data_IF_516075435572
#
_entry.id   IF_516075435572
#
_cell.length_a   1.000
_cell.length_b   1.000
_cell.length_c   1.000
_cell.angle_alpha   90.00
_cell.angle_beta   90.00
_cell.angle_gamma   90.00
#
_symmetry.space_group_name_H-M   'P 1'
#
loop_
_entity.id
_entity.type
_entity.pdbx_description
1 polymer ?
#
# COMPACT_ATOMS: atom_id res chain seq x y z
N UNK A 1 -20.17 10.11 4.43
CA UNK A 1 -18.98 9.62 3.51
C UNK A 1 -19.08 8.51 3.22
N UNK A 2 -19.15 7.37 2.02
CA UNK A 2 -18.49 6.63 1.96
C UNK A 2 -17.06 6.27 1.69
N UNK A 3 -16.24 5.78 3.00
CA UNK A 3 -14.47 5.59 2.76
C UNK A 3 -14.50 4.01 1.34
N UNK A 4 -13.99 3.38 1.33
CA UNK A 4 -13.29 2.52 0.72
C UNK A 4 -13.71 1.12 1.57
N UNK A 5 -14.12 0.06 0.60
CA UNK A 5 -14.89 -0.62 2.11
C UNK A 5 -13.64 -1.92 1.67
N UNK A 6 -12.37 -1.66 1.01
CA UNK A 6 -11.41 -2.66 0.57
C UNK A 6 -10.05 -2.19 0.77
N UNK A 7 -9.34 -2.64 1.16
CA UNK A 7 -7.47 -1.97 0.86
C UNK A 7 -6.34 -3.22 0.53
N UNK A 8 -5.70 -2.70 -0.11
CA UNK A 8 -4.29 -3.59 0.24
C UNK A 8 -3.56 -3.12 0.42
N UNK A 9 -2.99 -4.05 1.87
CA UNK A 9 -1.88 -3.72 2.60
C UNK A 9 -0.48 -4.53 2.06
N UNK A 10 0.38 -3.51 2.34
CA UNK A 10 2.09 -4.10 1.69
C UNK A 10 2.99 -4.25 3.14
N UNK A 11 3.50 -5.30 3.69
CA UNK A 11 4.33 -5.38 4.47
C UNK A 11 5.64 -5.50 4.15
N UNK A 12 6.22 -4.14 4.42
CA UNK A 12 8.02 -4.17 3.80
C UNK A 12 8.86 -4.08 5.06
N UNK A 13 10.31 -4.35 4.34
CA UNK A 13 11.38 -3.77 5.51
C UNK A 13 11.58 -2.22 5.75
N UNK A 14 11.57 -1.37 7.11
CA UNK A 14 11.84 -0.64 7.35
C UNK A 14 13.17 0.33 7.09
N UNK A 15 14.11 -0.76 6.86
CA UNK A 15 15.18 -0.10 6.57
C UNK A 15 16.16 -0.23 5.27
N UNK A 16 15.30 -0.48 4.35
CA UNK A 16 15.56 0.00 2.81
C UNK A 16 15.75 1.69 2.52
N UNK A 17 16.35 1.94 3.12
CA UNK A 17 17.29 3.18 2.39
C UNK A 17 17.21 3.53 0.86
N UNK A 18 16.21 3.92 0.41
CA UNK A 18 16.19 4.28 -1.34
C UNK A 18 16.97 4.59 -1.88
N UNK A 19 18.75 4.31 -0.94
CA UNK A 19 19.94 4.65 -1.62
C UNK A 19 20.45 3.10 -1.63
N UNK A 20 20.53 2.18 -2.43
CA UNK A 20 21.06 1.31 -1.97
C UNK A 20 20.49 -0.17 -2.70
N UNK A 21 20.57 0.34 -4.65
CA UNK A 21 20.01 -1.28 -4.70
C UNK A 21 21.16 -1.95 -5.34
N UNK A 22 21.45 -3.09 -3.98
CA UNK A 22 22.38 -3.92 -3.70
C UNK A 22 22.04 -4.38 -2.24
N UNK A 23 20.93 -4.92 -2.06
CA UNK A 23 20.59 -5.73 -1.34
C UNK A 23 20.49 -7.25 -1.85
N UNK A 24 22.27 -7.82 -2.16
CA UNK A 24 22.61 -9.25 -2.22
C UNK A 24 21.59 -10.29 -1.38
N UNK A 25 20.23 -10.67 -1.61
CA UNK A 25 19.88 -11.62 -0.88
C UNK A 25 18.84 -12.03 -0.61
N UNK A 26 17.98 -11.73 -1.79
CA UNK A 26 16.30 -12.40 -2.24
C UNK A 26 16.65 -13.33 -3.94
N UNK A 27 15.69 -14.15 -3.76
CA UNK A 27 16.20 -14.50 -5.48
C UNK A 27 15.03 -13.66 -6.22
N UNK A 28 15.43 -13.38 -7.67
CA UNK A 28 14.77 -13.00 -8.50
C UNK A 28 13.66 -14.10 -8.95
N UNK A 29 12.13 -13.39 -8.96
CA UNK A 29 10.97 -14.12 -9.47
C UNK A 29 10.25 -12.94 -9.54
N UNK A 30 10.03 -12.16 -10.46
CA UNK A 30 8.80 -11.39 -10.97
C UNK A 30 7.77 -10.52 -9.98
N UNK A 31 8.33 -9.01 -10.25
CA UNK A 31 7.39 -7.66 -10.17
C UNK A 31 8.05 -6.99 -9.29
N UNK A 32 8.31 -5.80 -9.37
CA UNK A 32 8.53 -4.67 -8.55
C UNK A 32 7.09 -4.65 -8.08
N UNK A 33 7.36 -4.02 -6.32
CA UNK A 33 8.10 -3.26 -5.48
C UNK A 33 9.24 -4.10 -4.36
N UNK A 34 10.00 -3.45 -5.03
CA UNK A 34 11.40 -4.53 -4.78
C UNK A 34 11.42 -5.46 -3.24
N UNK A 35 10.86 -4.99 -2.49
CA UNK A 35 11.27 -5.62 -0.91
C UNK A 35 9.24 -6.02 -0.62
N UNK A 36 8.30 -6.36 -0.84
CA UNK A 36 6.70 -6.62 0.06
C UNK A 36 7.27 -8.13 0.53
N UNK A 37 7.31 -8.48 2.09
CA UNK A 37 7.72 -9.17 2.60
C UNK A 37 6.03 -10.21 2.17
N UNK A 38 5.12 -9.52 2.53
CA UNK A 38 3.42 -10.30 2.78
C UNK A 38 2.95 -8.93 2.35
N UNK A 39 1.54 -9.14 0.98
CA UNK A 39 0.49 -8.66 1.10
C UNK A 39 -1.03 -9.27 1.21
N UNK A 40 -1.73 -8.53 1.84
CA UNK A 40 -3.00 -8.67 1.76
C UNK A 40 -4.37 -8.10 2.02
N UNK A 41 -5.26 -8.08 1.25
CA UNK A 41 -6.40 -7.60 1.43
C UNK A 41 -7.12 -7.73 2.31
N UNK A 42 -7.61 -6.60 2.51
CA UNK A 42 -8.24 -5.94 4.27
C UNK A 42 -9.82 -5.51 3.54
N UNK A 43 -10.89 -6.01 4.23
CA UNK A 43 -12.01 -5.15 3.95
C UNK A 43 -12.84 -4.45 5.34
N UNK A 44 -13.42 -3.71 5.52
CA UNK A 44 -13.77 -2.59 6.30
C UNK A 44 -14.79 -4.13 7.14
N UNK A 45 -14.94 -3.74 8.75
CA UNK A 45 -15.21 -4.58 9.78
C UNK A 45 -16.56 -3.66 9.98
N UNK A 46 -16.57 -2.24 9.50
CA UNK A 46 -17.73 -1.70 10.02
C UNK A 46 -17.41 -0.97 11.52
N UNK A 47 -16.66 -1.67 12.21
CA UNK A 47 -15.75 -1.08 13.73
C UNK A 47 -15.24 -0.19 13.57
N UNK A 48 -14.86 0.81 14.58
CA UNK A 48 -13.58 1.50 15.15
C UNK A 48 -12.45 0.30 16.14
N UNK A 49 -11.76 0.78 15.69
CA UNK A 49 -10.20 0.00 16.02
C UNK A 49 -9.66 0.76 17.49
N UNK A 50 -8.68 0.18 17.68
CA UNK A 50 -8.12 0.89 19.40
C UNK A 50 -7.93 1.91 18.95
N UNK A 51 -7.18 2.15 17.70
CA UNK A 51 -6.26 3.63 17.64
C UNK A 51 -7.36 4.67 17.36
N UNK A 52 -8.55 4.62 17.24
CA UNK A 52 -9.98 5.23 17.09
C UNK A 52 -10.10 5.43 15.46
N UNK A 53 -9.33 4.71 14.56
CA UNK A 53 -10.08 4.66 13.48
C UNK A 53 -10.80 3.54 12.85
N UNK A 54 -11.30 2.99 11.51
CA UNK A 54 -12.02 2.31 10.75
C UNK A 54 -11.46 1.85 11.26
N UNK A 55 -11.54 0.40 11.51
CA UNK A 55 -11.52 -1.10 11.16
C UNK A 55 -11.40 -2.36 10.02
N UNK A 56 -10.50 -2.41 9.39
CA UNK A 56 -10.07 -3.31 8.01
C UNK A 56 -9.68 -4.66 8.94
N UNK A 57 -10.20 -6.13 7.60
CA UNK A 57 -9.49 -7.15 8.44
C UNK A 57 -9.60 -8.11 7.22
N UNK A 58 -8.45 -8.87 6.82
CA UNK A 58 -8.76 -9.66 5.58
C UNK A 58 -7.01 -10.51 5.87
N UNK A 59 -7.05 -12.10 5.11
CA UNK A 59 -5.99 -12.62 5.37
C UNK A 59 -4.64 -12.03 6.40
N UNK A 60 -5.59 -12.78 7.03
CA UNK A 60 -4.90 -12.82 8.60
C UNK A 60 -4.19 -11.29 9.46
N UNK A 61 -4.50 -10.58 8.36
CA UNK A 61 -4.37 -8.71 8.91
C UNK A 61 -5.52 -8.32 9.66
N UNK A 62 -5.09 -7.32 10.51
CA UNK A 62 -6.02 -6.68 11.27
C UNK A 62 -5.52 -4.73 10.85
N UNK A 63 -6.22 -3.95 10.62
CA UNK A 63 -5.34 -2.74 10.48
C UNK A 63 -6.63 -1.79 10.63
N UNK A 64 -6.14 -1.23 11.52
CA UNK A 64 -7.10 0.76 11.77
C UNK A 64 -6.28 1.56 10.43
N UNK A 65 -6.66 2.21 10.03
CA UNK A 65 -6.68 2.66 8.69
C UNK A 65 -7.51 4.18 8.79
N UNK A 66 -6.72 5.63 8.51
CA UNK A 66 -7.40 6.32 8.92
C UNK A 66 -7.66 6.63 7.09
N UNK A 67 -8.85 6.64 6.70
CA UNK A 67 -9.39 6.56 5.33
C UNK A 67 -9.09 7.96 4.18
N UNK A 68 -9.11 9.17 5.14
CA UNK A 68 -8.27 10.50 4.61
C UNK A 68 -7.49 10.20 4.30
N UNK A 69 -6.26 10.31 4.73
CA UNK A 69 -4.65 9.80 4.62
C UNK A 69 -4.20 8.27 3.50
N UNK A 70 -5.07 7.44 4.02
CA UNK A 70 -4.68 6.32 3.80
C UNK A 70 -2.97 5.87 4.63
N UNK A 71 -3.40 6.33 5.81
CA UNK A 71 -2.45 5.76 6.87
C UNK A 71 -2.93 4.42 7.82
N UNK A 72 -1.56 3.56 7.82
CA UNK A 72 -2.30 2.27 8.61
C UNK A 72 -1.91 3.07 10.56
N UNK A 73 -2.76 3.03 11.09
CA UNK A 73 -2.66 4.06 12.54
C UNK A 73 -2.30 2.88 13.29
N UNK A 74 -2.76 1.37 12.99
CA UNK A 74 -2.25 0.28 13.27
C UNK A 74 -2.64 -1.06 13.06
N UNK A 75 -1.21 -1.95 13.32
CA UNK A 75 -1.79 -3.74 12.44
C UNK A 75 -1.33 -4.28 13.33
N UNK A 76 -2.04 -5.65 13.58
CA UNK A 76 -2.13 -6.97 13.67
C UNK A 76 -1.85 -8.05 12.39
N UNK A 77 -0.83 -8.80 12.42
CA UNK A 77 -0.43 -9.93 11.80
C UNK A 77 -0.42 -11.10 12.54
N UNK A 78 -1.46 -11.84 12.11
CA UNK A 78 -1.97 -13.47 12.68
C UNK A 78 -1.98 -12.85 14.26
N UNK A 79 -2.51 -11.65 14.60
CA UNK A 79 -3.05 -11.59 16.36
C UNK A 79 -1.68 -10.68 17.00
N UNK A 80 -0.76 -10.57 16.38
CA UNK A 80 0.70 -10.12 17.06
C UNK A 80 0.71 -8.92 16.61
N UNK A 81 1.14 -8.13 17.29
CA UNK A 81 1.76 -6.78 16.86
C UNK A 81 2.82 -6.15 15.78
N UNK A 82 2.66 -6.05 15.11
CA UNK A 82 4.00 -5.97 13.93
C UNK A 82 5.39 -5.81 14.31
N UNK A 83 6.26 -6.97 14.14
CA UNK A 83 7.64 -7.01 14.11
C UNK A 83 8.43 -5.85 14.05
N UNK A 84 9.15 -5.44 14.91
CA UNK A 84 10.63 -4.56 14.84
C UNK A 84 11.22 -4.75 13.57
N UNK A 85 11.45 -3.19 12.64
CA UNK A 85 12.07 -3.32 11.57
C UNK A 85 11.78 -3.58 10.52
N UNK A 86 10.37 -3.54 10.51
CA UNK A 86 8.88 -3.88 9.35
C UNK A 86 8.14 -2.64 9.47
N UNK A 87 7.87 -1.96 8.08
CA UNK A 87 6.95 -0.83 8.04
C UNK A 87 5.58 -2.08 7.16
N UNK A 88 4.73 -0.43 7.32
CA UNK A 88 3.55 -1.35 6.70
C UNK A 88 2.95 -0.03 5.58
N UNK A 89 2.34 -0.18 4.29
CA UNK A 89 1.97 0.94 3.27
C UNK A 89 0.59 0.47 2.69
N UNK A 90 0.24 1.34 2.41
CA UNK A 90 -1.25 0.98 1.76
C UNK A 90 -0.78 0.86 -0.06
N UNK A 91 -1.37 -0.07 -0.64
CA UNK A 91 -0.86 -0.32 -2.10
C UNK A 91 -1.82 1.00 -2.49
N UNK A 92 -0.85 1.65 -3.34
CA UNK A 92 -1.76 2.49 -4.44
C UNK A 92 -2.20 2.00 -5.20
N UNK A 93 -4.01 2.36 -5.40
CA UNK A 93 -4.14 1.51 -6.72
C UNK A 93 -3.78 2.75 -8.16
N UNK A 94 -3.36 2.13 -8.96
CA UNK A 94 -2.85 2.73 -10.26
C UNK A 94 -3.44 3.84 -10.45
N UNK A 95 -3.70 4.65 -10.21
CA UNK A 95 -5.29 5.63 -10.62
C UNK A 95 -4.54 6.45 -11.79
N UNK A 96 -4.86 6.18 -13.29
CA UNK A 96 -5.01 6.74 -13.90
C UNK A 96 -3.41 7.82 -14.50
N UNK A 97 -2.44 7.46 -14.38
CA UNK A 97 -0.77 7.73 -15.38
C UNK A 97 -0.96 7.47 -17.12
N UNK A 98 -2.11 7.19 -17.78
CA UNK A 98 -2.45 7.08 -18.73
C UNK A 98 -3.47 7.58 -19.57
N UNK A 99 -3.27 9.09 -20.04
CA UNK A 99 -4.46 9.89 -20.62
C UNK A 99 -3.87 11.12 -20.67
N UNK A 100 -2.71 11.74 -20.22
CA UNK A 100 -2.06 13.11 -20.36
C UNK A 100 -1.16 13.13 -20.97
N UNK A 101 -0.56 12.37 -21.75
CA UNK A 101 0.45 12.64 -22.75
C UNK A 101 0.28 12.33 -24.10
N UNK A 102 -0.91 12.32 -24.12
CA UNK A 102 -1.00 12.47 -26.11
C UNK A 102 -2.09 13.40 -26.62
N UNK A 103 -1.96 15.16 -26.06
CA UNK A 103 -2.62 15.72 -26.47
C UNK A 103 -1.41 17.13 -26.73
N UNK A 104 -0.14 16.59 -26.95
CA UNK A 104 0.73 17.62 -27.09
C UNK A 104 0.76 17.93 -28.59
N UNK A 105 0.76 16.58 -29.64
CA UNK A 105 1.55 16.51 -30.81
C UNK A 105 0.29 17.37 -31.82
N UNK A 106 -0.57 17.87 -31.85
CA UNK A 106 -1.90 17.90 -32.88
C UNK A 106 -1.71 19.72 -32.50
N UNK A 107 -0.73 20.44 -32.64
CA UNK A 107 -0.52 21.67 -33.54
C UNK A 107 0.59 22.08 -33.89
N UNK A 108 0.66 21.74 -34.83
CA UNK A 108 1.61 22.09 -36.17
C UNK A 108 1.34 21.60 -37.46
N UNK A 109 0.47 21.55 -37.60
CA UNK A 109 -0.16 21.08 -39.23
C UNK A 109 -1.56 22.08 -39.56
N UNK A 110 -1.53 23.59 -39.73
CA UNK A 110 -2.76 24.24 -40.82
C UNK A 110 -1.53 25.24 -41.18
N UNK A 111 -1.47 25.81 -41.96
CA UNK A 111 -0.89 26.85 -43.32
C UNK A 111 0.53 27.08 -43.56
#
# INVERSE_FOLDING_TARGET
>A
MSHPQSYEILLVPAFTDTKGSDAKGSAPGTGGPGNTIRSAIVDATGETGESGYPRYSGDGMVADIDPSTHTVEALLVDGSELDYGLSVRIAQKRGAQSGAQDNAAQENADG
#
